data_IF_563581466621
#
_entry.id   IF_563581466621
#
_cell.length_a   1.000
_cell.length_b   1.000
_cell.length_c   1.000
_cell.angle_alpha   90.00
_cell.angle_beta   90.00
_cell.angle_gamma   90.00
#
_symmetry.space_group_name_H-M   'P 1'
#
loop_
_entity.id
_entity.type
_entity.pdbx_description
1 polymer ?
#
# COMPACT_ATOMS: atom_id res chain seq x y z
N UNK A 1 -2.72 16.48 -6.48
CA UNK A 1 -2.01 15.52 -7.77
C UNK A 1 -0.99 15.34 -7.96
N UNK A 2 -0.70 14.19 -7.30
CA UNK A 2 0.78 13.98 -7.25
C UNK A 2 1.62 12.77 -8.53
N UNK A 3 1.54 13.20 -9.66
CA UNK A 3 1.85 12.80 -10.84
C UNK A 3 3.38 12.46 -10.37
N UNK A 4 4.08 11.43 -10.94
CA UNK A 4 5.27 10.83 -10.63
C UNK A 4 5.42 9.33 -11.23
N UNK A 5 6.85 8.94 -11.94
CA UNK A 5 6.90 7.59 -12.74
C UNK A 5 7.24 6.74 -11.12
N UNK A 6 6.69 5.53 -12.01
CA UNK A 6 6.80 4.13 -10.96
C UNK A 6 8.23 4.44 -10.65
N UNK A 7 8.94 4.24 -9.20
CA UNK A 7 9.83 4.38 -8.72
C UNK A 7 10.67 5.46 -7.75
N UNK A 8 9.92 6.68 -7.83
CA UNK A 8 10.21 8.03 -7.41
C UNK A 8 9.07 7.87 -5.99
N UNK A 9 9.14 7.58 -5.25
CA UNK A 9 8.74 7.87 -3.70
C UNK A 9 7.00 8.31 -3.85
N UNK A 10 6.28 7.87 -4.78
CA UNK A 10 4.79 8.32 -4.55
C UNK A 10 4.01 7.69 -3.65
N UNK A 11 4.37 6.17 -3.69
CA UNK A 11 3.98 5.50 -2.28
C UNK A 11 3.91 5.79 -1.41
N UNK A 12 5.42 6.09 -0.95
CA UNK A 12 5.67 6.63 0.52
C UNK A 12 4.99 7.60 0.71
N UNK A 13 4.85 8.73 0.05
CA UNK A 13 4.09 9.83 -0.22
C UNK A 13 2.61 10.05 -0.08
N UNK A 14 1.90 9.16 -0.23
CA UNK A 14 0.49 8.49 0.18
C UNK A 14 0.42 7.58 1.29
N UNK A 15 1.75 6.61 1.08
CA UNK A 15 1.66 5.10 2.06
C UNK A 15 1.87 5.81 3.81
N UNK A 16 2.15 6.76 3.90
CA UNK A 16 3.22 7.38 5.06
C UNK A 16 1.59 7.50 6.31
N UNK A 17 1.12 8.61 5.14
CA UNK A 17 0.07 9.46 5.70
C UNK A 17 -1.19 7.97 5.92
N UNK A 18 -1.59 7.22 5.12
CA UNK A 18 -2.59 6.62 5.25
C UNK A 18 -1.81 5.57 6.41
N UNK A 19 -0.95 4.64 6.40
CA UNK A 19 -0.82 4.21 7.99
C UNK A 19 -0.75 4.64 8.95
N UNK A 20 -0.62 6.46 9.02
CA UNK A 20 -0.37 7.16 10.22
C UNK A 20 -2.00 6.69 10.76
N UNK A 21 -2.86 6.73 9.83
CA UNK A 21 -4.22 7.06 10.24
C UNK A 21 -5.41 5.52 10.52
N UNK A 22 -4.59 4.59 10.42
CA UNK A 22 -4.63 3.42 10.61
C UNK A 22 -5.20 2.75 12.09
N UNK A 23 -5.96 2.14 12.53
CA UNK A 23 -6.09 1.63 14.04
C UNK A 23 -5.84 -0.01 14.53
N UNK A 24 -4.94 -0.30 14.61
CA UNK A 24 -4.48 -1.94 14.73
C UNK A 24 -5.89 -2.97 15.43
N UNK A 25 -6.90 -2.27 16.26
CA UNK A 25 -7.86 -2.74 16.60
C UNK A 25 -8.80 -2.51 16.06
N UNK A 26 -8.31 -2.61 14.98
CA UNK A 26 -10.29 -2.02 14.02
C UNK A 26 -9.71 -3.48 12.72
N UNK A 27 -10.94 -3.19 11.85
CA UNK A 27 -10.72 -3.79 10.72
C UNK A 27 -9.74 -3.30 9.63
N UNK A 28 -10.11 -3.80 8.31
CA UNK A 28 -9.53 -3.34 6.87
C UNK A 28 -10.23 -1.56 6.86
N UNK A 29 -9.40 -0.85 6.96
CA UNK A 29 -9.63 1.03 7.32
C UNK A 29 -8.80 1.62 5.95
N UNK A 30 -8.11 0.96 5.03
CA UNK A 30 -7.45 1.47 3.96
C UNK A 30 -7.57 0.30 2.40
N UNK A 31 -7.60 1.43 1.59
CA UNK A 31 -8.19 0.70 0.15
C UNK A 31 -6.98 1.65 -1.10
N UNK A 32 -6.00 1.10 -1.57
CA UNK A 32 -5.52 1.21 -2.76
C UNK A 32 -5.87 0.66 -3.81
N UNK A 33 -5.84 1.36 -4.93
CA UNK A 33 -6.35 0.80 -6.04
C UNK A 33 -4.45 0.54 -7.40
N UNK A 34 -4.67 0.14 -7.73
CA UNK A 34 -3.56 -0.74 -8.97
C UNK A 34 -4.01 -0.95 -10.35
N UNK A 35 -3.31 -0.45 -11.23
CA UNK A 35 -3.88 -1.16 -12.64
C UNK A 35 -3.49 -2.43 -13.22
N UNK A 36 -2.46 -3.00 -12.16
CA UNK A 36 -1.96 -4.09 -12.68
C UNK A 36 -1.66 -4.61 -11.87
N UNK A 37 -1.87 -6.16 -12.35
CA UNK A 37 -1.29 -6.93 -10.93
C UNK A 37 0.46 -6.47 -10.04
N UNK A 38 1.41 -6.37 -11.17
CA UNK A 38 2.72 -6.36 -10.93
C UNK A 38 2.63 -4.70 -9.77
N UNK A 39 1.73 -3.73 -10.11
CA UNK A 39 1.54 -2.55 -9.54
C UNK A 39 1.06 -3.13 -8.22
N UNK A 40 -0.09 -3.53 -8.12
CA UNK A 40 -0.72 -3.75 -6.86
C UNK A 40 0.36 -4.71 -5.89
N UNK A 41 1.32 -5.56 -6.52
CA UNK A 41 2.57 -6.43 -5.68
C UNK A 41 2.84 -4.93 -5.26
N UNK A 42 3.87 -4.21 -6.23
CA UNK A 42 4.60 -3.27 -5.73
C UNK A 42 4.59 -2.43 -4.60
N UNK A 43 2.90 -1.96 -4.79
CA UNK A 43 2.91 -1.12 -3.44
C UNK A 43 2.22 -2.37 -2.09
N UNK A 44 1.82 -2.86 -2.35
CA UNK A 44 1.90 -3.99 -0.90
C UNK A 44 3.29 -4.40 -0.65
N UNK A 45 4.15 -4.21 -1.28
CA UNK A 45 5.44 -4.83 -0.22
C UNK A 45 6.14 -3.56 0.04
N UNK A 46 5.77 -2.11 -0.86
CA UNK A 46 6.37 -1.16 -0.27
C UNK A 46 5.42 -0.88 1.46
N UNK A 47 4.04 -0.49 1.03
CA UNK A 47 3.28 -0.27 1.97
C UNK A 47 3.12 -1.43 3.54
N UNK A 48 3.96 -2.56 3.35
CA UNK A 48 4.54 -3.34 4.58
C UNK A 48 5.82 -3.12 4.66
N UNK A 49 6.65 -2.27 3.96
CA UNK A 49 7.79 -2.48 4.49
C UNK A 49 7.99 -0.87 5.33
N UNK A 50 6.87 -0.22 4.76
CA UNK A 50 6.44 1.14 5.66
C UNK A 50 5.98 1.02 6.84
N UNK A 51 4.78 -0.20 6.77
CA UNK A 51 3.85 -0.35 8.00
C UNK A 51 4.61 -0.94 8.98
N UNK A 52 5.94 -1.84 8.38
CA UNK A 52 6.55 -2.68 9.66
C UNK A 52 6.82 -2.19 11.61
N UNK A 53 6.89 -0.42 11.13
CA UNK A 53 7.10 0.20 12.62
C UNK A 53 6.06 0.40 13.11
N UNK A 54 4.70 0.06 12.25
CA UNK A 54 3.28 0.18 13.03
C UNK A 54 2.89 -1.12 12.99
N UNK A 55 2.83 -1.81 12.81
CA UNK A 55 2.66 -3.68 13.17
C UNK A 55 1.47 -3.32 11.93
N UNK A 56 1.02 -2.44 11.07
CA UNK A 56 0.00 -2.68 10.29
C UNK A 56 0.89 -3.24 9.12
N UNK A 57 -0.52 -4.33 8.40
CA UNK A 57 -0.10 -5.19 7.34
C UNK A 57 -0.76 -4.92 5.99
N UNK A 58 -0.26 -4.97 4.84
CA UNK A 58 -1.08 -4.72 3.57
C UNK A 58 -1.37 -6.11 2.73
N UNK A 59 -2.47 -6.47 2.42
CA UNK A 59 -3.02 -8.02 1.24
C UNK A 59 -3.16 -7.84 0.25
N UNK A 60 -2.38 -7.69 -0.91
CA UNK A 60 -2.34 -6.94 -2.36
C UNK A 60 -3.45 -8.27 -2.49
N UNK A 61 -4.53 -7.69 -3.00
CA UNK A 61 -5.80 -8.70 -3.94
C UNK A 61 -5.83 -8.19 -5.55
N UNK A 62 -5.63 -9.57 -6.13
CA UNK A 62 -5.71 -9.58 -8.04
C UNK A 62 -6.13 -10.46 -8.31
N UNK A 63 -6.98 -10.73 -9.26
CA UNK A 63 -7.07 -11.71 -10.35
C UNK A 63 -5.88 -12.71 -10.97
N UNK A 64 -5.97 -13.50 -11.54
CA UNK A 64 -5.26 -14.60 -12.30
C UNK A 64 -4.53 -15.54 -10.98
N UNK A 65 -4.97 -15.98 -10.61
CA UNK A 65 -3.78 -16.98 -9.55
C UNK A 65 -4.53 -18.61 -10.36
N UNK A 66 -3.40 -19.02 -11.15
CA UNK A 66 -3.43 -20.61 -11.19
C UNK A 66 -2.82 -21.11 -9.52
#
# INVERSE_FOLDING_TARGET
MGQAQTGTGKTTAFGVPLLEQIDLNEGIQGLVLAPTRELAVQVAEELNRIGQVKGVRTLPVYGGQD
#
